data_IF_729112266017
#
_entry.id   IF_729112266017
#
_cell.length_a   1.000
_cell.length_b   1.000
_cell.length_c   1.000
_cell.angle_alpha   90.00
_cell.angle_beta   90.00
_cell.angle_gamma   90.00
#
_symmetry.space_group_name_H-M   'P 1'
#
loop_
_entity.id
_entity.type
_entity.pdbx_description
1 polymer ?
#
# COMPACT_ATOMS: atom_id res chain seq x y z
N UNK A 1 11.08 5.82 -12.11
CA UNK A 1 11.46 6.76 -10.93
C UNK A 1 11.18 8.09 -10.98
N UNK A 2 11.56 8.69 -12.48
CA UNK A 2 11.60 10.06 -13.34
C UNK A 2 10.62 9.97 -13.99
N UNK A 3 10.03 9.48 -13.85
CA UNK A 3 8.35 9.77 -14.56
C UNK A 3 7.84 9.85 -13.55
N UNK A 4 7.24 9.33 -12.79
CA UNK A 4 6.85 8.95 -11.42
C UNK A 4 6.87 10.40 -10.87
N UNK A 5 8.09 10.89 -10.42
CA UNK A 5 8.71 11.68 -9.67
C UNK A 5 7.55 12.69 -10.23
N UNK A 6 7.96 13.25 -11.65
CA UNK A 6 7.42 14.32 -12.28
C UNK A 6 5.99 14.33 -12.43
N UNK A 7 5.20 12.88 -12.64
CA UNK A 7 3.92 12.74 -12.06
C UNK A 7 3.38 13.53 -10.81
N UNK A 8 3.78 13.16 -9.81
CA UNK A 8 3.37 13.55 -8.62
C UNK A 8 3.50 14.85 -8.45
N UNK A 9 4.76 15.77 -8.91
CA UNK A 9 5.09 16.68 -8.66
C UNK A 9 4.32 17.74 -9.62
N UNK A 10 4.23 17.45 -10.74
CA UNK A 10 2.68 17.91 -11.16
C UNK A 10 1.38 18.05 -11.10
N UNK A 11 1.57 16.80 -10.43
CA UNK A 11 -0.22 16.75 -9.95
C UNK A 11 -0.51 17.32 -8.66
N UNK A 12 0.34 16.82 -7.67
CA UNK A 12 0.10 16.95 -6.46
C UNK A 12 0.58 18.35 -5.77
N UNK A 13 1.85 18.54 -6.24
CA UNK A 13 2.63 19.47 -6.03
C UNK A 13 2.94 19.23 -4.39
N UNK A 14 2.99 18.06 -3.91
CA UNK A 14 3.89 17.64 -2.60
C UNK A 14 3.98 16.78 -3.05
N UNK A 15 4.76 15.81 -1.92
CA UNK A 15 5.14 14.62 -1.95
C UNK A 15 3.97 13.56 -1.80
N UNK A 16 3.48 12.64 -2.41
CA UNK A 16 2.56 11.54 -2.21
C UNK A 16 3.01 10.69 -0.75
N UNK A 17 2.67 10.60 -0.11
CA UNK A 17 2.78 9.70 1.68
C UNK A 17 1.75 8.56 1.46
N UNK A 18 2.98 7.59 1.53
CA UNK A 18 2.39 6.01 1.35
C UNK A 18 2.95 5.57 2.49
N UNK A 19 2.08 4.89 3.58
CA UNK A 19 2.40 4.15 4.75
C UNK A 19 2.47 2.23 4.23
N UNK A 20 3.07 1.59 5.03
CA UNK A 20 2.92 0.04 4.49
C UNK A 20 3.51 -0.26 6.11
N UNK A 21 2.83 -1.73 5.89
CA UNK A 21 2.69 -2.58 7.43
C UNK A 21 2.58 -4.32 6.87
N UNK A 22 2.94 -4.95 7.49
CA UNK A 22 2.59 -6.45 7.62
C UNK A 22 1.39 -6.01 8.81
N UNK A 23 -0.11 -6.62 8.20
CA UNK A 23 -0.98 -6.43 9.22
C UNK A 23 -1.26 -8.07 10.36
N UNK A 24 -1.65 -7.78 11.06
CA UNK A 24 -2.04 -8.96 12.22
C UNK A 24 -0.89 -9.19 12.81
N UNK A 25 -0.73 -10.62 13.03
CA UNK A 25 0.31 -11.76 13.89
C UNK A 25 1.21 -11.59 12.41
N UNK A 26 1.01 -10.92 11.30
CA UNK A 26 1.40 -11.77 10.38
C UNK A 26 3.39 -10.51 10.69
N UNK A 27 4.51 -11.48 10.89
CA UNK A 27 5.97 -10.94 10.69
C UNK A 27 6.42 -10.75 9.75
N UNK A 28 5.94 -11.13 8.79
CA UNK A 28 7.14 -11.52 7.10
C UNK A 28 7.36 -10.26 5.94
N UNK A 29 8.29 -9.61 6.89
CA UNK A 29 8.33 -8.56 6.31
C UNK A 29 9.32 -8.19 4.44
N UNK A 30 9.82 -9.51 4.25
CA UNK A 30 10.39 -9.88 3.04
C UNK A 30 9.17 -8.82 2.42
N UNK A 31 8.24 -9.02 1.71
CA UNK A 31 7.48 -8.94 0.86
C UNK A 31 7.34 -6.98 0.93
N UNK A 32 7.41 -6.38 1.91
CA UNK A 32 7.00 -5.38 1.85
C UNK A 32 7.97 -4.59 1.66
N UNK A 33 9.18 -5.13 2.19
CA UNK A 33 10.09 -4.54 2.32
C UNK A 33 10.86 -4.07 0.89
N UNK A 34 10.57 -5.71 0.20
CA UNK A 34 11.10 -5.40 -0.99
C UNK A 34 9.96 -4.21 -1.85
N UNK A 35 8.68 -4.37 -1.95
CA UNK A 35 8.33 -2.89 -2.46
C UNK A 35 9.08 -1.65 -1.91
N UNK A 36 9.28 -1.59 -0.60
CA UNK A 36 9.29 -0.16 0.20
C UNK A 36 10.70 0.24 0.17
N UNK A 37 11.82 -0.61 0.45
CA UNK A 37 13.28 -0.65 1.00
C UNK A 37 13.82 -0.11 -0.43
N UNK A 38 14.81 1.25 -0.11
CA UNK A 38 15.38 1.43 -1.16
C UNK A 38 16.10 0.66 -1.95
N UNK A 39 16.43 -0.56 -1.25
CA UNK A 39 16.96 -1.39 -2.43
C UNK A 39 16.11 -2.09 -3.65
N UNK A 40 15.03 -2.48 -2.90
CA UNK A 40 14.13 -2.74 -4.05
C UNK A 40 14.25 -4.04 -4.38
N UNK A 41 13.54 -4.46 -5.50
CA UNK A 41 13.60 -6.25 -5.94
C UNK A 41 13.39 -5.86 -7.53
N UNK A 42 13.55 -7.03 -8.07
CA UNK A 42 14.04 -7.63 -9.53
C UNK A 42 14.79 -6.65 -10.09
N UNK A 43 15.66 -6.17 -9.90
CA UNK A 43 16.67 -4.71 -10.30
C UNK A 43 15.60 -3.05 -10.33
N UNK A 44 14.66 -3.15 -9.55
CA UNK A 44 14.33 -1.67 -9.37
C UNK A 44 14.34 -1.64 -7.96
N UNK A 45 14.47 -0.47 -7.92
CA UNK A 45 14.19 0.55 -6.55
C UNK A 45 13.24 0.68 -5.83
N UNK A 46 13.38 0.47 -4.71
CA UNK A 46 12.02 0.32 -3.59
C UNK A 46 11.25 1.96 -3.90
N UNK A 47 10.47 1.75 -3.00
CA UNK A 47 9.47 3.10 -3.13
C UNK A 47 10.65 4.65 -2.63
N UNK A 48 11.12 4.14 -1.38
CA UNK A 48 12.16 5.13 -1.10
C UNK A 48 12.81 5.99 -1.43
N UNK A 49 13.04 5.28 -2.56
CA UNK A 49 14.32 5.83 -3.93
C UNK A 49 13.42 6.64 -4.47
N UNK A 50 12.27 6.78 -4.54
CA UNK A 50 11.60 7.77 -4.96
C UNK A 50 11.28 9.76 -4.04
N UNK A 51 11.93 10.29 -5.00
CA UNK A 51 12.09 11.72 -4.44
C UNK A 51 10.69 12.01 -3.94
N UNK A 52 9.92 11.94 -4.40
CA UNK A 52 8.70 12.65 -4.55
C UNK A 52 7.82 11.98 -3.72
N UNK A 53 8.35 10.23 -3.21
CA UNK A 53 7.58 9.96 -2.30
C UNK A 53 7.77 9.64 -1.27
N UNK A 54 6.78 10.19 -0.48
CA UNK A 54 7.46 10.02 1.31
C UNK A 54 6.75 8.62 1.74
N UNK A 55 7.67 7.75 2.06
CA UNK A 55 7.20 6.31 2.84
C UNK A 55 7.55 6.25 4.19
N UNK A 56 6.62 5.94 5.25
CA UNK A 56 6.76 5.42 6.50
C UNK A 56 6.52 3.48 6.36
N UNK A 57 7.06 3.08 6.49
CA UNK A 57 7.25 1.52 6.71
C UNK A 57 7.31 1.39 8.49
N UNK A 58 5.81 0.72 8.83
CA UNK A 58 5.57 0.22 9.89
C UNK A 58 5.78 -0.46 10.76
N UNK A 59 6.44 -1.71 9.59
CA UNK A 59 7.24 -2.90 9.42
C UNK A 59 6.08 -4.35 9.97
N UNK A 60 6.04 -5.11 11.01
CA UNK A 60 5.49 -6.19 11.12
C UNK A 60 4.41 -6.20 12.03
N UNK A 61 3.34 -7.47 12.09
CA UNK A 61 2.61 -7.13 13.15
C UNK A 61 1.41 -6.22 13.74
N UNK A 62 1.60 -5.57 12.55
CA UNK A 62 0.69 -4.07 13.02
C UNK A 62 -1.02 -4.23 13.21
N UNK A 63 -1.01 -4.08 13.90
CA UNK A 63 -2.73 -3.79 14.41
C UNK A 63 -3.50 -3.18 13.22
N UNK A 64 -4.75 -3.43 12.79
CA UNK A 64 -5.47 -2.40 12.28
C UNK A 64 -5.97 -1.36 12.68
N UNK A 65 -6.46 -1.29 14.00
CA UNK A 65 -6.57 0.35 14.22
C UNK A 65 -4.95 1.10 14.65
N UNK A 66 -4.11 0.41 14.93
CA UNK A 66 -2.93 1.02 15.02
C UNK A 66 -2.42 1.69 13.54
N UNK A 67 -2.95 1.08 12.62
CA UNK A 67 -2.29 0.94 11.41
C UNK A 67 -3.55 2.43 10.67
N UNK A 68 -4.77 2.64 11.18
CA UNK A 68 -5.71 3.65 10.54
C UNK A 68 -4.90 4.96 11.42
N UNK A 69 -4.74 4.69 12.87
CA UNK A 69 -4.39 5.98 13.47
C UNK A 69 -2.93 6.53 13.09
N UNK A 70 -1.59 5.54 12.54
CA UNK A 70 -0.84 6.12 12.01
C UNK A 70 -1.21 6.84 10.40
N UNK A 71 -2.09 6.16 9.58
CA UNK A 71 -1.82 6.85 8.02
C UNK A 71 -2.95 7.47 8.56
N UNK A 72 -3.98 8.11 9.52
CA UNK A 72 -4.45 9.60 9.60
C UNK A 72 -3.34 10.46 10.12
N UNK A 73 -2.53 10.06 11.08
CA UNK A 73 -1.43 10.72 11.67
C UNK A 73 -0.34 11.43 10.50
N UNK A 74 -0.30 10.59 9.37
CA UNK A 74 0.62 11.04 8.61
C UNK A 74 0.21 11.40 7.37
N UNK A 75 -1.27 11.90 7.28
CA UNK A 75 -2.58 11.92 6.34
C UNK A 75 -1.83 11.10 4.83
N UNK A 76 -2.03 9.86 4.78
CA UNK A 76 -1.81 8.96 4.23
C UNK A 76 -2.29 9.41 2.82
N UNK A 77 -1.51 9.52 1.55
CA UNK A 77 -2.57 8.91 0.44
C UNK A 77 -2.67 7.59 -0.24
N UNK A 78 -2.04 6.83 0.18
CA UNK A 78 -1.91 5.23 -0.03
C UNK A 78 -1.58 4.64 1.12
N UNK A 79 -2.04 3.20 1.44
CA UNK A 79 -1.52 2.05 2.22
C UNK A 79 -1.05 0.82 1.60
N UNK A 80 -0.17 0.59 2.22
CA UNK A 80 0.09 -0.82 1.47
C UNK A 80 0.09 -1.97 2.55
N UNK A 81 -0.44 -2.59 2.58
CA UNK A 81 -0.23 -3.86 3.18
C UNK A 81 -0.15 -5.31 3.21
N UNK A 82 0.90 -5.73 3.28
CA UNK A 82 1.27 -7.22 2.72
C UNK A 82 0.75 -8.69 3.98
N UNK A 83 0.37 -9.35 3.25
CA UNK A 83 0.03 -10.69 3.94
C UNK A 83 0.49 -11.54 3.93
N UNK A 84 1.08 -13.07 4.22
CA UNK A 84 1.77 -14.02 3.79
C UNK A 84 1.32 -15.31 4.30
N UNK A 85 0.96 -15.25 5.53
CA UNK A 85 0.21 -15.82 6.68
C UNK A 85 -1.12 -16.27 6.01
N UNK A 86 -1.49 -17.39 5.63
CA UNK A 86 -3.30 -17.71 5.04
C UNK A 86 -4.00 -18.43 5.62
N UNK A 87 -3.15 -18.59 6.72
CA UNK A 87 -4.26 -20.34 7.84
C UNK A 87 -4.79 -19.82 7.95
N UNK A 88 -6.97 -20.83 7.47
CA UNK A 88 -7.48 -20.24 7.90
C UNK A 88 -7.89 -18.73 7.55
N UNK A 89 -7.61 -18.35 6.32
CA UNK A 89 -7.64 -17.79 5.02
C UNK A 89 -7.55 -16.35 6.17
N UNK A 90 -6.77 -15.98 6.89
CA UNK A 90 -6.14 -14.87 7.76
C UNK A 90 -5.89 -14.06 6.65
N UNK A 91 -5.32 -14.17 5.84
CA UNK A 91 -4.80 -12.92 4.54
C UNK A 91 -6.33 -12.14 4.03
N UNK A 92 -6.75 -12.77 4.16
CA UNK A 92 -8.50 -12.63 3.73
C UNK A 92 -9.38 -11.59 4.46
N UNK A 93 -9.66 -12.21 5.73
CA UNK A 93 -10.01 -11.75 6.94
C UNK A 93 -9.34 -10.36 7.66
N UNK A 94 -7.77 -10.42 7.71
CA UNK A 94 -7.63 -9.15 8.70
C UNK A 94 -7.53 -7.93 6.96
N UNK A 95 -7.73 -8.48 5.38
CA UNK A 95 -7.73 -7.13 4.74
C UNK A 95 -8.72 -6.82 4.59
N UNK A 96 -9.91 -7.93 5.36
CA UNK A 96 -11.22 -6.96 5.02
C UNK A 96 -11.33 -6.08 6.14
N UNK A 97 -11.05 -6.64 6.98
CA UNK A 97 -11.02 -5.97 8.50
C UNK A 97 -10.23 -4.28 8.05
N UNK A 98 -9.40 -4.52 7.90
CA UNK A 98 -8.12 -3.39 7.09
C UNK A 98 -9.28 -2.32 6.55
N UNK A 99 -9.70 -2.70 5.25
CA UNK A 99 -10.10 -1.75 4.45
C UNK A 99 -11.60 -1.42 5.37
N UNK A 100 -12.63 -1.98 5.99
CA UNK A 100 -13.68 -1.74 6.60
C UNK A 100 -13.27 -0.71 7.96
N UNK A 101 -12.22 -0.89 8.36
CA UNK A 101 -11.53 0.19 9.44
C UNK A 101 -11.28 1.24 8.91
N UNK A 102 -11.14 1.23 7.84
CA UNK A 102 -10.52 2.85 7.19
C UNK A 102 -11.79 3.28 6.51
N UNK A 103 -12.86 2.62 6.13
CA UNK A 103 -13.83 3.02 5.83
C UNK A 103 -14.94 3.44 6.73
N UNK A 104 -14.92 3.34 7.81
CA UNK A 104 -15.29 3.31 8.83
C UNK A 104 -15.03 4.87 9.47
N UNK A 105 -13.88 4.83 9.61
CA UNK A 105 -12.82 5.78 10.25
C UNK A 105 -13.00 7.24 9.30
N UNK A 106 -12.83 7.25 7.85
CA UNK A 106 -12.65 7.90 7.10
C UNK A 106 -13.77 8.53 5.82
N UNK A 107 -14.01 7.14 5.58
CA UNK A 107 -15.00 7.52 5.15
C UNK A 107 -14.66 7.26 3.26
N UNK A 108 -14.60 8.56 2.82
CA UNK A 108 -14.52 8.63 0.91
C UNK A 108 -13.22 9.49 0.78
N UNK A 109 -12.64 9.90 2.40
CA UNK A 109 -11.06 10.55 2.10
C UNK A 109 -10.20 9.83 2.60
N UNK A 110 -10.76 8.24 2.50
CA UNK A 110 -9.34 7.30 3.07
C UNK A 110 -8.52 7.24 2.32
N UNK A 111 -7.47 6.46 2.67
CA UNK A 111 -6.29 6.26 1.36
C UNK A 111 -6.60 5.04 0.27
N UNK A 112 -6.03 5.75 -0.99
CA UNK A 112 -5.82 4.14 -1.65
C UNK A 112 -5.08 2.80 -0.65
N UNK A 113 -6.32 2.02 -1.14
CA UNK A 113 -5.71 0.76 -0.17
C UNK A 113 -5.32 -0.42 -1.11
N UNK A 114 -3.75 -0.88 -0.80
CA UNK A 114 -3.44 -1.77 -1.68
C UNK A 114 -3.21 -3.06 -1.04
N UNK A 115 -3.39 -4.08 -1.45
CA UNK A 115 -2.47 -5.18 -0.64
C UNK A 115 -2.11 -6.21 -1.45
N UNK A 116 -0.97 -6.86 -1.03
CA UNK A 116 -0.36 -7.48 -1.59
C UNK A 116 0.42 -9.18 -0.67
N UNK A 117 0.49 -10.05 -1.71
CA UNK A 117 1.24 -11.42 -1.18
C UNK A 117 1.17 -12.29 -1.97
N UNK A 118 1.47 -13.18 -1.77
CA UNK A 118 2.15 -14.42 -2.67
C UNK A 118 0.95 -15.12 -2.96
N UNK A 119 -0.36 -15.24 -2.06
CA UNK A 119 -1.07 -15.93 -2.02
C UNK A 119 -2.77 -15.27 -2.58
N UNK A 120 -2.58 -13.77 -2.78
CA UNK A 120 -3.83 -13.43 -3.25
C UNK A 120 -4.31 -13.16 -4.75
N UNK A 121 -5.11 -13.06 -5.19
CA UNK A 121 -5.29 -13.09 -6.97
C UNK A 121 -5.57 -11.41 -6.98
N UNK A 122 -4.89 -11.34 -8.05
CA UNK A 122 -5.45 -9.64 -8.46
C UNK A 122 -6.95 -9.50 -8.79
N UNK A 123 -7.46 -10.12 -8.82
CA UNK A 123 -9.15 -10.30 -8.89
C UNK A 123 -9.87 -10.04 -8.08
N UNK A 124 -9.42 -10.40 -6.86
CA UNK A 124 -9.84 -10.18 -5.16
C UNK A 124 -10.33 -9.13 -5.06
N UNK A 125 -9.67 -7.67 -5.52
CA UNK A 125 -9.38 -6.33 -4.65
C UNK A 125 -11.19 -5.85 -4.73
N UNK A 126 -12.06 -6.18 -5.28
CA UNK A 126 -13.62 -5.45 -5.02
C UNK A 126 -13.87 -6.88 -3.88
N UNK A 127 -14.10 -7.85 -3.67
CA UNK A 127 -14.02 -8.65 -2.24
C UNK A 127 -13.66 -8.55 -1.46
N UNK A 128 -12.45 -7.68 -0.93
CA UNK A 128 -11.51 -7.37 -0.11
C UNK A 128 -12.17 -5.68 0.13
N UNK A 129 -12.36 -4.91 -0.90
CA UNK A 129 -12.56 -4.17 0.07
C UNK A 129 -11.67 -2.96 -0.51
N UNK A 130 -10.75 -3.60 -0.99
CA UNK A 130 -9.79 -2.84 -1.27
C UNK A 130 -9.53 -2.19 -2.89
N UNK A 131 -8.55 -1.19 -2.82
CA UNK A 131 -8.60 -0.58 -4.77
C UNK A 131 -7.92 -1.20 -5.52
N UNK A 132 -6.76 -1.98 -4.87
CA UNK A 132 -5.41 -3.06 -5.87
C UNK A 132 -5.73 -4.56 -5.10
N UNK A 133 -5.24 -4.90 -5.54
CA UNK A 133 -4.40 -6.79 -5.03
C UNK A 133 -3.09 -6.71 -5.84
N UNK A 134 -2.06 -7.12 -5.65
CA UNK A 134 -0.58 -7.32 -6.09
C UNK A 134 -0.37 -8.43 -5.60
N UNK A 135 0.02 -9.64 -6.86
CA UNK A 135 0.26 -11.11 -6.27
C UNK A 135 1.71 -11.16 -6.50
N UNK A 136 2.10 -12.67 -6.59
CA UNK A 136 3.45 -13.09 -6.68
C UNK A 136 4.24 -11.97 -7.61
N UNK A 137 5.47 -12.00 -7.23
CA UNK A 137 6.04 -11.38 -8.82
C UNK A 137 6.39 -9.38 -8.95
N UNK A 138 5.34 -9.18 -7.96
CA UNK A 138 4.65 -7.41 -8.59
C UNK A 138 6.79 -6.90 -8.01
N UNK A 139 6.50 -5.87 -9.18
CA UNK A 139 8.05 -4.68 -8.44
C UNK A 139 7.17 -3.52 -8.13
N UNK A 140 8.58 -3.42 -7.71
CA UNK A 140 8.37 -1.53 -6.86
C UNK A 140 7.83 -0.72 -8.12
N UNK A 141 7.77 -0.53 -9.42
CA UNK A 141 7.89 0.14 -10.34
C UNK A 141 6.15 -0.14 -10.83
N UNK A 142 5.82 -1.07 -10.41
CA UNK A 142 4.37 -1.21 -11.17
C UNK A 142 3.91 -0.82 -10.18
N UNK A 143 4.19 -1.00 -8.53
CA UNK A 143 3.17 -0.29 -7.57
C UNK A 143 3.29 1.19 -7.66
N UNK A 144 4.14 2.02 -8.43
CA UNK A 144 4.84 3.33 -7.91
C UNK A 144 3.79 3.73 -9.16
N UNK A 145 3.61 3.45 -10.42
CA UNK A 145 2.71 3.56 -11.62
C UNK A 145 1.15 3.70 -11.22
N UNK A 146 0.81 1.95 -10.33
CA UNK A 146 -0.25 2.22 -10.06
C UNK A 146 -0.78 3.67 -9.21
N UNK A 147 -0.08 3.66 -7.98
CA UNK A 147 -0.60 5.13 -7.19
C UNK A 147 -0.47 5.87 -7.51
N UNK A 148 0.22 6.51 -8.65
CA UNK A 148 0.36 7.82 -9.61
C UNK A 148 -1.22 8.01 -10.26
N UNK A 149 -1.51 6.59 -11.05
CA UNK A 149 -2.32 6.53 -11.36
C UNK A 149 -4.04 6.53 -10.77
N UNK A 150 -4.16 6.32 -10.43
CA UNK A 150 -5.15 6.19 -8.44
C UNK A 150 -5.23 7.56 -7.73
N UNK A 151 -3.64 8.24 -7.90
CA UNK A 151 -4.20 9.61 -7.49
C UNK A 151 -4.95 10.42 -8.33
N UNK A 152 -4.30 10.33 -9.79
CA UNK A 152 -4.77 11.29 -10.74
C UNK A 152 -6.11 10.84 -10.92
N UNK A 153 -7.08 9.60 -10.97
CA UNK A 153 -8.48 9.57 -10.75
C UNK A 153 -8.95 10.01 -9.78
N UNK A 154 -8.53 9.88 -8.17
CA UNK A 154 -8.96 10.98 -7.74
C UNK A 154 -8.83 12.55 -7.71
N UNK A 155 -8.05 12.77 -7.98
CA UNK A 155 -7.67 14.34 -8.73
C UNK A 155 -8.73 14.88 -9.76
N UNK A 156 -9.15 13.78 -10.54
CA UNK A 156 -9.89 14.13 -11.39
C UNK A 156 -11.14 13.91 -10.85
N UNK A 157 -11.36 13.02 -10.37
CA UNK A 157 -12.91 12.73 -10.03
C UNK A 157 -13.26 13.83 -8.22
#
# INVERSE_FOLDING_TARGET
PAEVNRAVRSRLHRRLVVVGACIGTDAHTVGIDAILNIKGFAGEKGLEYYRELRVVNLGAQVGVPDLVKRARAERADAVLVSQVVTQRDAHILNTREMAAAFREAMGDRRPVLVAGGPRFDPMMAGELGVDRVFGRGTTPGEVASYLVHAMNERIAG
#
